data_IF_314416800990
#
_entry.id   IF_314416800990
#
_cell.length_a   1.000
_cell.length_b   1.000
_cell.length_c   1.000
_cell.angle_alpha   90.00
_cell.angle_beta   90.00
_cell.angle_gamma   90.00
#
_symmetry.space_group_name_H-M   'P 1'
#
loop_
_entity.id
_entity.type
_entity.pdbx_description
1 polymer ?
#
# COMPACT_ATOMS: atom_id res chain seq x y z
N UNK A 1 -48.50 18.56 -16.27
CA UNK A 1 -47.68 18.45 -15.53
C UNK A 1 -46.60 19.56 -15.61
N UNK A 2 -46.46 21.02 -14.67
CA UNK A 2 -45.73 22.08 -15.01
C UNK A 2 -44.20 21.74 -14.92
N UNK A 3 -43.47 22.68 -15.48
CA UNK A 3 -41.79 21.96 -15.45
C UNK A 3 -41.48 22.38 -14.13
N UNK A 4 -41.82 23.24 -13.04
CA UNK A 4 -41.29 23.51 -11.71
C UNK A 4 -41.37 22.16 -11.06
N UNK A 5 -42.02 21.62 -11.12
CA UNK A 5 -42.34 19.79 -10.52
C UNK A 5 -41.33 19.38 -11.28
N UNK A 6 -40.88 19.13 -11.93
CA UNK A 6 -39.67 18.24 -12.95
C UNK A 6 -38.24 18.79 -12.05
N UNK A 7 -38.08 20.05 -12.13
CA UNK A 7 -37.20 20.66 -11.30
C UNK A 7 -37.16 20.41 -10.07
N UNK A 8 -37.73 20.15 -9.11
CA UNK A 8 -38.20 20.51 -7.88
C UNK A 8 -37.59 19.12 -7.37
N UNK A 9 -38.16 17.47 -7.90
CA UNK A 9 -37.83 16.21 -7.98
C UNK A 9 -36.81 16.01 -8.00
N UNK A 10 -35.75 16.40 -9.29
CA UNK A 10 -34.34 16.49 -9.68
C UNK A 10 -33.77 17.03 -8.45
N UNK A 11 -34.05 18.53 -8.00
CA UNK A 11 -33.04 19.03 -7.03
C UNK A 11 -33.37 18.10 -5.44
N UNK A 12 -34.91 17.23 -4.78
CA UNK A 12 -34.55 16.81 -3.63
C UNK A 12 -34.04 15.45 -3.28
N UNK A 13 -33.31 14.64 -5.19
CA UNK A 13 -32.44 13.59 -4.93
C UNK A 13 -30.99 14.03 -4.63
N UNK A 14 -30.80 15.11 -4.68
CA UNK A 14 -29.18 15.48 -4.49
C UNK A 14 -28.73 14.49 -3.13
N UNK A 15 -29.18 14.70 -2.15
CA UNK A 15 -28.57 13.96 -1.06
C UNK A 15 -28.42 12.41 -1.13
N UNK A 16 -29.57 11.74 -2.01
CA UNK A 16 -29.84 10.02 -1.87
C UNK A 16 -28.60 9.98 -2.99
N UNK A 17 -28.22 10.73 -3.91
CA UNK A 17 -27.19 10.65 -5.36
C UNK A 17 -26.01 10.67 -4.61
N UNK A 18 -25.54 12.13 -3.31
CA UNK A 18 -24.10 11.83 -2.86
C UNK A 18 -23.99 10.33 -2.07
N UNK A 19 -24.78 9.58 -1.29
CA UNK A 19 -24.61 8.83 -0.57
C UNK A 19 -24.43 7.32 -1.43
N UNK A 20 -24.81 7.37 -2.74
CA UNK A 20 -24.95 6.36 -3.47
C UNK A 20 -23.61 6.62 -3.93
N UNK A 21 -23.30 8.12 -4.79
CA UNK A 21 -21.94 8.15 -5.04
C UNK A 21 -20.28 7.49 -4.20
N UNK A 22 -20.95 8.48 -2.79
CA UNK A 22 -19.78 8.38 -1.41
C UNK A 22 -19.95 6.30 -1.58
N UNK A 23 -20.84 6.20 -1.38
CA UNK A 23 -21.13 4.41 -1.50
C UNK A 23 -20.27 4.13 -2.46
N UNK A 24 -20.72 3.89 -3.85
CA UNK A 24 -19.82 3.22 -4.83
C UNK A 24 -18.07 4.07 -5.01
N UNK A 25 -17.78 5.14 -4.49
CA UNK A 25 -16.77 5.78 -4.17
C UNK A 25 -15.65 4.79 -2.84
N UNK A 26 -16.30 4.33 -2.52
CA UNK A 26 -15.55 3.80 -1.15
C UNK A 26 -15.71 2.32 -1.92
N UNK A 27 -16.05 1.80 -2.57
CA UNK A 27 -16.63 0.31 -2.96
C UNK A 27 -14.74 0.01 -4.10
N UNK A 28 -15.46 1.42 -4.97
CA UNK A 28 -14.30 1.64 -6.21
C UNK A 28 -12.69 1.60 -5.39
N UNK A 29 -12.56 2.43 -4.09
CA UNK A 29 -11.51 2.82 -3.50
C UNK A 29 -11.37 1.31 -2.47
N UNK A 30 -11.85 0.30 -2.15
CA UNK A 30 -11.37 -0.74 -1.38
C UNK A 30 -11.08 -1.67 -2.34
N UNK A 31 -11.70 -1.58 -3.79
CA UNK A 31 -11.21 -2.64 -4.87
C UNK A 31 -9.87 -1.70 -5.85
N UNK A 32 -9.53 -0.92 -5.29
CA UNK A 32 -8.05 -0.25 -6.03
C UNK A 32 -6.94 -0.61 -5.34
N UNK A 33 -6.31 -1.37 -6.42
CA UNK A 33 -5.28 -2.21 -6.10
C UNK A 33 -4.28 -0.98 -5.94
N UNK A 34 -3.98 -0.48 -4.83
CA UNK A 34 -3.23 0.71 -4.52
C UNK A 34 -2.39 0.63 -3.40
N UNK A 35 -2.29 -1.02 -2.94
CA UNK A 35 -1.71 -1.04 -2.09
C UNK A 35 -0.20 -2.48 -2.18
N UNK A 36 -0.96 -2.96 -3.29
CA UNK A 36 0.64 -3.99 -3.87
C UNK A 36 1.74 -3.57 -3.91
N UNK A 37 1.74 -2.42 -4.56
CA UNK A 37 3.21 -1.82 -4.36
C UNK A 37 4.45 -1.91 -3.06
N UNK A 38 3.97 -1.89 -1.84
CA UNK A 38 4.86 -1.67 -0.64
C UNK A 38 4.62 -3.21 -0.10
N UNK A 39 4.25 -4.21 -0.37
CA UNK A 39 4.47 -5.38 0.33
C UNK A 39 5.52 -5.84 -0.56
N UNK A 40 5.86 -5.58 -1.57
CA UNK A 40 7.28 -6.25 -2.19
C UNK A 40 8.74 -6.23 -1.66
N UNK A 41 8.52 -4.56 -1.17
CA UNK A 41 10.08 -4.24 -0.30
C UNK A 41 10.05 -4.77 1.22
N UNK A 42 8.80 -5.27 1.91
CA UNK A 42 8.49 -5.55 3.26
C UNK A 42 9.28 -6.87 2.91
N UNK A 43 8.50 -8.10 2.13
CA UNK A 43 9.09 -9.34 2.13
C UNK A 43 10.42 -9.85 1.57
N UNK A 44 11.12 -8.54 1.23
CA UNK A 44 12.70 -8.34 0.70
C UNK A 44 13.64 -8.27 1.60
N UNK A 45 13.35 -7.82 3.09
CA UNK A 45 13.72 -7.57 4.27
C UNK A 45 14.58 -8.76 5.21
N UNK A 46 13.90 -10.17 5.06
CA UNK A 46 14.35 -11.26 5.57
C UNK A 46 15.22 -11.88 4.93
N UNK A 47 15.64 -11.80 3.83
CA UNK A 47 16.36 -12.71 2.42
C UNK A 47 17.63 -11.80 2.82
N UNK A 48 17.81 -10.48 2.94
CA UNK A 48 18.62 -9.61 2.62
C UNK A 48 19.77 -9.98 3.56
N UNK A 49 19.79 -11.01 4.47
CA UNK A 49 20.89 -11.47 5.41
C UNK A 49 21.18 -12.68 5.10
N UNK A 50 20.58 -13.52 3.86
CA UNK A 50 20.62 -14.76 3.40
C UNK A 50 22.09 -14.94 2.35
N UNK A 51 22.11 -13.79 1.66
CA UNK A 51 23.02 -13.69 0.33
C UNK A 51 24.11 -12.69 0.95
N UNK A 52 24.06 -12.27 1.86
CA UNK A 52 25.50 -11.83 2.88
C UNK A 52 26.57 -13.12 3.81
N UNK A 53 27.38 -13.28 2.71
CA UNK A 53 27.62 -14.92 3.54
C UNK A 53 28.96 -14.47 4.38
N UNK A 54 29.14 -13.63 5.71
CA UNK A 54 30.14 -14.57 7.01
C UNK A 54 31.65 -13.59 6.22
N UNK A 55 31.33 -12.47 5.38
CA UNK A 55 32.86 -11.97 4.92
C UNK A 55 33.72 -11.09 5.98
N UNK A 56 32.77 -10.32 7.12
CA UNK A 56 33.37 -9.94 8.16
C UNK A 56 33.65 -10.96 9.05
N UNK A 57 33.02 -12.21 9.10
CA UNK A 57 33.48 -12.61 10.41
C UNK A 57 34.96 -13.47 9.64
N UNK A 58 34.79 -13.97 8.97
CA UNK A 58 36.08 -14.24 8.60
C UNK A 58 37.35 -13.43 8.49
N UNK A 59 37.13 -12.19 8.05
CA UNK A 59 38.46 -11.02 8.16
C UNK A 59 38.23 -11.10 9.34
N UNK A 60 37.76 -10.45 10.70
CA UNK A 60 38.16 -10.30 11.72
C UNK A 60 39.02 -11.63 12.43
N UNK A 61 38.19 -13.10 12.13
CA UNK A 61 38.81 -13.88 12.30
C UNK A 61 40.52 -13.96 11.72
N UNK A 62 40.75 -13.65 10.51
CA UNK A 62 42.32 -14.03 9.86
C UNK A 62 43.11 -12.66 10.80
N UNK A 63 42.77 -11.37 10.72
CA UNK A 63 43.35 -10.46 11.67
C UNK A 63 43.54 -10.91 13.30
N UNK A 64 42.85 -11.39 13.83
CA UNK A 64 42.73 -11.86 15.12
C UNK A 64 43.89 -13.54 14.99
N UNK A 65 44.15 -14.08 14.33
CA UNK A 65 45.33 -15.22 13.95
C UNK A 65 46.54 -14.59 14.11
N UNK A 66 46.62 -13.20 12.58
CA UNK A 66 48.34 -12.87 12.51
C UNK A 66 48.51 -12.13 13.77
N UNK A 67 47.67 -11.74 14.75
CA UNK A 67 48.21 -10.55 15.88
C UNK A 67 48.66 -11.91 17.01
N UNK A 68 48.18 -13.40 17.10
CA UNK A 68 48.53 -14.26 17.59
C UNK A 68 49.86 -15.71 17.28
N UNK A 69 49.88 -14.84 16.20
CA UNK A 69 51.30 -15.42 15.52
C UNK A 69 53.21 -14.37 16.45
#
# INVERSE_FOLDING_TARGET
MDSYSVLREFADSWFLIGMVALFVGAVLWAFRPGASGLHRDAAAIPFRNEDRPAADAKAVRATAKDVRS
#
